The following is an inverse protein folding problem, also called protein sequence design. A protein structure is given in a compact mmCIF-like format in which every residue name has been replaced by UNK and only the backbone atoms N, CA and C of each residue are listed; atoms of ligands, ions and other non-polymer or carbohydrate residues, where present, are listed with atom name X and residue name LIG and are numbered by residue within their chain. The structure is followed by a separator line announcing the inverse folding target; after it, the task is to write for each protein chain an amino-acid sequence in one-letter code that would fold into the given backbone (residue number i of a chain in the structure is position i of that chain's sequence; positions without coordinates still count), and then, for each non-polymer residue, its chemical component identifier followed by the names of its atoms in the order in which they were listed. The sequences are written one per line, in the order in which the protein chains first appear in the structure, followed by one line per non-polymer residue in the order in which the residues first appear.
data_IF_585219886390
#
_entry.id   IF_585219886390
#
_cell.length_a   1.000
_cell.length_b   1.000
_cell.length_c   1.000
_cell.angle_alpha   90.00
_cell.angle_beta   90.00
_cell.angle_gamma   90.00
#
_symmetry.space_group_name_H-M   'P 1'
#
loop_
_entity.id
_entity.type
_entity.pdbx_description
1 polymer ?
#
# COMPACT_ATOMS: atom_id res chain seq x y z
N UNK A 1 -25.97 18.93 -34.20
CA UNK A 1 -25.09 17.78 -33.18
C UNK A 1 -24.17 17.96 -32.31
N UNK A 2 -23.32 18.87 -32.89
CA UNK A 2 -22.13 19.20 -31.69
C UNK A 2 -22.60 19.32 -30.28
N UNK A 3 -23.84 20.75 -30.31
CA UNK A 3 -24.67 21.00 -28.90
C UNK A 3 -25.04 19.56 -28.34
N UNK A 4 -25.67 18.90 -28.56
CA UNK A 4 -26.32 17.57 -28.19
C UNK A 4 -24.94 16.85 -27.26
N UNK A 5 -23.94 16.31 -28.29
CA UNK A 5 -22.58 15.39 -27.54
C UNK A 5 -22.38 16.44 -26.53
N UNK A 6 -22.16 17.87 -26.35
CA UNK A 6 -21.31 18.40 -25.42
C UNK A 6 -21.99 18.58 -23.93
N UNK A 7 -23.81 18.36 -24.29
CA UNK A 7 -24.34 18.16 -23.27
C UNK A 7 -24.32 16.73 -22.55
N UNK A 8 -24.42 15.78 -23.51
CA UNK A 8 -23.93 14.12 -23.08
C UNK A 8 -22.82 14.26 -22.53
N UNK A 9 -21.95 15.04 -23.15
CA UNK A 9 -20.52 14.71 -21.82
C UNK A 9 -20.85 15.14 -20.33
N UNK A 10 -20.98 16.24 -20.61
CA UNK A 10 -21.49 17.25 -19.75
C UNK A 10 -22.40 16.03 -18.76
N UNK A 11 -23.49 16.18 -18.68
CA UNK A 11 -24.03 14.80 -17.66
C UNK A 11 -23.38 13.51 -17.29
N UNK A 12 -22.60 13.04 -18.59
CA UNK A 12 -22.15 11.92 -17.67
C UNK A 12 -20.81 12.68 -16.52
N UNK A 13 -20.31 13.07 -16.93
CA UNK A 13 -18.99 13.84 -15.79
C UNK A 13 -19.71 14.09 -14.55
N UNK A 14 -21.17 14.77 -14.91
CA UNK A 14 -21.63 15.48 -13.44
C UNK A 14 -22.39 13.73 -12.89
N UNK A 15 -22.49 12.67 -13.41
CA UNK A 15 -23.26 12.02 -12.52
C UNK A 15 -22.13 10.35 -12.38
N UNK A 16 -20.83 10.96 -12.76
CA UNK A 16 -19.80 9.89 -12.58
C UNK A 16 -18.91 10.47 -11.22
N UNK A 17 -18.88 11.80 -10.82
CA UNK A 17 -17.89 12.38 -10.02
C UNK A 17 -18.90 12.29 -8.22
N UNK A 18 -20.03 12.54 -8.85
CA UNK A 18 -20.78 12.10 -7.51
C UNK A 18 -20.37 10.35 -6.66
N UNK A 19 -20.69 9.76 -7.53
CA UNK A 19 -20.95 8.18 -7.83
C UNK A 19 -19.45 7.68 -6.97
N UNK A 20 -17.98 8.22 -7.60
CA UNK A 20 -16.59 7.70 -6.71
C UNK A 20 -16.59 8.84 -5.61
N UNK A 21 -17.20 9.84 -5.02
CA UNK A 21 -17.44 10.47 -3.93
C UNK A 21 -18.44 10.17 -3.00
N UNK A 22 -19.53 9.08 -3.77
CA UNK A 22 -20.38 8.34 -2.36
C UNK A 22 -19.63 7.03 -1.98
N UNK A 23 -18.73 6.49 -2.94
CA UNK A 23 -18.17 5.42 -2.30
C UNK A 23 -16.71 5.90 -1.46
N UNK A 24 -16.66 6.48 -1.05
CA UNK A 24 -15.66 7.29 0.23
C UNK A 24 -16.17 7.88 1.26
N UNK A 25 -16.99 8.43 0.67
CA UNK A 25 -18.14 9.44 2.10
C UNK A 25 -18.64 7.94 2.86
N UNK A 26 -18.57 6.92 2.55
CA UNK A 26 -19.65 6.17 3.20
C UNK A 26 -18.47 5.05 4.28
N UNK A 27 -17.24 5.12 3.64
CA UNK A 27 -16.30 4.55 4.63
C UNK A 27 -16.36 5.22 6.12
N UNK A 28 -16.49 4.31 6.83
CA UNK A 28 -16.49 5.25 8.54
C UNK A 28 -15.31 5.29 9.01
N UNK A 29 -14.33 6.38 8.26
CA UNK A 29 -12.91 6.58 8.39
C UNK A 29 -12.33 8.01 8.64
N UNK A 30 -12.18 8.78 9.35
CA UNK A 30 -11.12 9.66 9.55
C UNK A 30 -10.19 10.10 9.41
N UNK A 31 -10.12 10.90 8.68
CA UNK A 31 -8.97 11.28 7.85
C UNK A 31 -7.90 12.12 8.90
N UNK A 32 -6.22 11.44 8.82
CA UNK A 32 -5.48 12.05 9.58
C UNK A 32 -5.53 13.33 9.98
N UNK A 33 -5.69 13.96 9.33
CA UNK A 33 -5.71 16.03 9.49
C UNK A 33 -6.81 15.53 10.61
N UNK A 34 -8.18 15.39 10.63
CA UNK A 34 -8.88 15.32 11.44
C UNK A 34 -9.34 14.44 12.81
N UNK A 35 -8.46 14.04 12.67
CA UNK A 35 -8.51 13.00 14.26
C UNK A 35 -7.31 13.64 15.45
N UNK A 36 -8.44 13.41 16.14
CA UNK A 36 -8.08 14.95 17.22
C UNK A 36 -7.69 13.67 18.76
N UNK A 37 -6.29 13.60 18.57
CA UNK A 37 -6.06 13.18 19.84
C UNK A 37 -4.95 13.51 20.38
N UNK A 38 -4.37 14.16 21.41
CA UNK A 38 -3.00 14.25 21.97
C UNK A 38 -2.01 13.14 22.41
N UNK A 39 -2.35 12.20 22.51
CA UNK A 39 -1.64 10.90 22.60
C UNK A 39 -1.37 10.37 20.79
N UNK A 40 -2.11 10.34 20.15
CA UNK A 40 -1.45 10.23 18.95
C UNK A 40 -0.48 11.37 18.26
N UNK A 41 -0.76 12.48 18.41
CA UNK A 41 -0.32 13.87 17.97
C UNK A 41 1.49 13.42 18.79
N UNK A 42 1.43 13.34 20.13
CA UNK A 42 2.78 12.99 20.56
C UNK A 42 3.30 11.82 20.01
N UNK A 43 3.34 10.53 19.49
CA UNK A 43 3.98 9.75 19.31
C UNK A 43 4.26 10.63 17.63
N UNK A 44 3.38 10.82 16.85
CA UNK A 44 3.31 11.60 15.21
C UNK A 44 4.61 12.62 15.30
N UNK A 45 4.88 13.15 16.74
CA UNK A 45 6.20 14.53 16.19
C UNK A 45 7.25 14.52 15.93
N UNK A 46 7.38 15.33 14.84
CA UNK A 46 8.66 15.08 14.00
C UNK A 46 8.51 14.29 13.02
N UNK A 47 7.67 13.46 12.74
CA UNK A 47 7.55 12.36 11.72
C UNK A 47 8.29 12.91 10.20
N UNK A 48 8.63 12.38 9.17
CA UNK A 48 8.98 12.78 7.59
C UNK A 48 7.74 12.90 7.24
N UNK A 49 7.58 13.73 6.29
CA UNK A 49 6.53 13.91 5.01
C UNK A 49 5.15 13.73 6.18
N UNK A 50 4.59 14.86 7.43
CA UNK A 50 3.85 14.62 8.14
C UNK A 50 2.50 14.93 6.90
N UNK A 51 2.95 16.21 6.37
CA UNK A 51 1.94 17.02 5.69
C UNK A 51 1.09 16.40 4.43
N UNK A 52 2.03 14.89 3.44
CA UNK A 52 1.58 14.53 3.01
C UNK A 52 1.19 12.83 3.40
N UNK A 53 1.40 12.74 4.47
CA UNK A 53 0.92 11.42 4.87
C UNK A 53 -0.68 12.17 5.40
N UNK A 54 -0.74 12.72 5.94
CA UNK A 54 -2.64 13.67 6.33
C UNK A 54 -3.09 13.26 5.18
N UNK A 55 -2.82 13.75 4.21
CA UNK A 55 -3.95 13.61 2.99
C UNK A 55 -4.58 12.58 2.27
N UNK A 56 -3.57 11.22 2.77
CA UNK A 56 -3.98 9.68 2.39
C UNK A 56 -4.23 8.56 3.29
N UNK A 57 -3.96 8.98 4.79
CA UNK A 57 -4.11 7.88 5.85
C UNK A 57 -5.27 8.37 6.48
N UNK A 58 -5.84 7.40 6.60
CA UNK A 58 -7.09 7.31 7.58
C UNK A 58 -7.38 6.65 8.66
N UNK A 59 -8.03 6.65 9.90
CA UNK A 59 -8.20 5.99 10.83
C UNK A 59 -9.62 5.40 11.47
N UNK A 60 -9.74 4.38 11.88
CA UNK A 60 -11.14 4.21 12.35
C UNK A 60 -11.75 4.72 13.54
N UNK A 61 -12.76 5.17 13.80
CA UNK A 61 -13.45 5.71 15.08
C UNK A 61 -13.27 4.86 15.88
N UNK A 62 -13.64 5.55 17.10
CA UNK A 62 -13.68 4.60 18.63
C UNK A 62 -12.12 4.60 18.91
N UNK A 63 -12.21 3.34 19.55
CA UNK A 63 -10.88 2.65 20.43
C UNK A 63 -10.17 1.66 19.70
N UNK A 64 -8.84 2.09 19.73
CA UNK A 64 -7.65 1.36 18.92
C UNK A 64 -6.52 1.85 19.67
N UNK A 65 -5.57 1.16 19.78
CA UNK A 65 -3.46 1.39 20.03
C UNK A 65 -2.95 2.63 18.71
N UNK A 66 -3.26 3.78 19.74
CA UNK A 66 -2.12 4.98 19.54
C UNK A 66 -1.09 4.22 19.14
N UNK A 67 -0.38 3.88 20.09
CA UNK A 67 1.45 3.60 19.59
C UNK A 67 1.13 2.96 18.22
N UNK A 68 0.28 1.58 18.22
CA UNK A 68 0.71 0.48 17.12
C UNK A 68 -0.13 1.34 15.78
N UNK A 69 -0.84 2.44 15.83
CA UNK A 69 -1.38 3.56 14.50
C UNK A 69 -0.15 4.09 14.22
N UNK A 70 0.17 4.76 15.76
CA UNK A 70 1.71 5.98 15.22
C UNK A 70 3.16 4.69 14.61
N UNK A 71 3.10 3.63 15.40
CA UNK A 71 4.37 3.12 14.78
C UNK A 71 4.18 2.55 13.09
N UNK A 72 2.82 2.39 13.05
CA UNK A 72 2.69 1.98 11.26
C UNK A 72 2.57 3.31 10.33
N UNK A 73 2.13 3.96 10.68
CA UNK A 73 2.46 6.08 10.14
C UNK A 73 4.23 6.25 9.88
N UNK A 74 4.45 6.04 11.22
CA UNK A 74 6.07 6.17 11.08
C UNK A 74 6.85 4.78 9.95
N UNK A 75 6.72 3.80 9.86
CA UNK A 75 6.87 3.02 9.25
C UNK A 75 6.73 3.79 7.39
N UNK A 76 5.75 3.93 7.58
CA UNK A 76 4.91 4.62 6.04
C UNK A 76 5.57 6.18 5.83
N UNK A 77 6.35 6.99 6.52
CA UNK A 77 6.58 8.12 6.21
C UNK A 77 8.71 8.16 5.90
N UNK A 78 8.52 6.71 6.49
CA UNK A 78 10.31 6.13 5.45
C UNK A 78 9.97 5.84 3.96
N UNK A 79 9.01 6.09 3.15
CA UNK A 79 8.56 6.20 1.72
C UNK A 79 9.27 7.60 1.31
N UNK A 80 10.24 7.65 0.15
CA UNK A 80 9.95 9.29 -0.43
C UNK A 80 9.01 10.27 -0.19
N UNK A 81 9.45 11.33 -0.10
CA UNK A 81 8.39 12.50 -0.28
C UNK A 81 7.96 12.43 -1.90
N UNK A 82 8.62 12.10 -2.81
CA UNK A 82 7.58 12.13 -4.28
C UNK A 82 7.01 11.13 -4.54
N UNK A 83 7.31 10.02 -4.12
CA UNK A 83 6.54 8.20 -4.37
C UNK A 83 4.90 8.63 -3.43
N UNK A 84 5.07 9.44 -2.43
CA UNK A 84 3.82 9.67 -1.54
C UNK A 84 3.35 10.97 -2.47
N UNK A 85 4.09 11.76 -2.86
CA UNK A 85 3.00 12.75 -3.72
C UNK A 85 2.28 12.16 -4.46
N UNK A 86 2.75 11.04 -5.83
CA UNK A 86 2.71 10.31 -6.92
C UNK A 86 0.77 9.81 -5.87
N UNK A 87 1.04 8.48 -4.80
CA UNK A 87 -0.07 8.42 -4.34
C UNK A 87 -1.24 9.28 -3.97
N UNK A 88 -0.84 10.62 -3.47
CA UNK A 88 -1.56 11.49 -3.44
C UNK A 88 -2.44 11.76 -4.10
N UNK A 89 -2.04 12.05 -5.42
CA UNK A 89 -2.35 12.31 -6.90
C UNK A 89 -3.34 11.48 -8.02
N UNK A 90 -3.22 10.19 -7.39
CA UNK A 90 -3.48 8.84 -7.82
C UNK A 90 -4.70 8.58 -6.82
N UNK A 91 -5.20 9.24 -6.01
CA UNK A 91 -6.88 9.53 -4.87
C UNK A 91 -6.13 7.82 -3.93
N UNK A 92 -4.93 7.33 -3.77
CA UNK A 92 -4.55 6.22 -3.44
C UNK A 92 -4.59 6.22 -1.77
N UNK A 93 -5.23 5.80 -0.84
CA UNK A 93 -5.74 5.80 0.77
C UNK A 93 -5.30 4.64 1.36
N UNK A 94 -5.08 4.96 2.58
CA UNK A 94 -4.31 3.85 3.45
C UNK A 94 -5.10 4.02 4.54
N UNK A 95 -5.67 3.17 4.65
CA UNK A 95 -6.78 3.17 5.83
C UNK A 95 -6.14 1.80 6.71
N UNK A 96 -5.89 2.45 8.20
CA UNK A 96 -5.59 1.79 9.15
C UNK A 96 -6.81 1.53 10.18
N UNK A 97 -7.12 0.51 10.02
CA UNK A 97 -8.23 -0.15 10.74
C UNK A 97 -8.30 -1.04 11.61
N UNK A 98 -9.24 -1.17 11.91
CA UNK A 98 -9.19 -2.17 13.25
C UNK A 98 -10.83 -2.89 13.50
N UNK A 99 -11.20 -4.15 14.01
CA UNK A 99 -11.66 -5.13 13.44
C UNK A 99 -11.39 -5.95 12.28
N UNK A 100 -12.35 -6.89 11.87
CA UNK A 100 -12.19 -7.25 10.66
C UNK A 100 -12.30 -6.99 9.43
N UNK A 101 -11.56 -7.54 8.26
CA UNK A 101 -11.30 -6.44 7.08
C UNK A 101 -12.55 -6.59 6.37
N UNK A 102 -13.56 -7.51 6.40
CA UNK A 102 -14.68 -7.73 5.74
C UNK A 102 -15.86 -7.22 6.75
N UNK A 103 -15.59 -6.47 8.10
CA UNK A 103 -16.25 -5.41 8.10
C UNK A 103 -16.01 -3.92 7.71
N UNK A 104 -15.39 -3.99 7.36
CA UNK A 104 -14.87 -2.51 6.07
C UNK A 104 -15.89 -1.95 4.87
N UNK A 105 -16.53 -1.65 4.53
CA UNK A 105 -17.15 -1.02 3.30
C UNK A 105 -16.60 -0.93 2.27
N UNK A 106 -17.56 -1.64 1.61
CA UNK A 106 -16.78 -2.35 0.27
C UNK A 106 -16.25 -3.41 0.17
N UNK A 107 -16.04 -4.46 1.61
CA UNK A 107 -15.05 -5.17 1.38
C UNK A 107 -16.11 -6.79 2.20
N UNK A 108 -17.54 -6.52 2.39
CA UNK A 108 -18.12 -7.36 2.65
C UNK A 108 -18.80 -8.87 1.66
N UNK A 109 -18.35 -8.52 0.04
CA UNK A 109 -18.47 -9.53 -0.19
C UNK A 109 -17.28 -10.63 -0.37
N UNK A 110 -16.21 -10.27 0.81
CA UNK A 110 -15.00 -11.66 1.14
C UNK A 110 -15.72 -11.92 2.45
N UNK A 111 -16.32 -11.78 2.89
CA UNK A 111 -16.82 -12.67 3.66
C UNK A 111 -17.07 -14.25 3.21
N UNK A 112 -16.33 -15.26 3.94
CA UNK A 112 -16.55 -16.58 3.57
C UNK A 112 -15.64 -17.05 2.34
N UNK A 113 -14.90 -16.30 1.78
CA UNK A 113 -13.73 -16.18 0.45
C UNK A 113 -12.48 -16.50 1.39
N UNK A 114 -11.98 -17.52 0.32
CA UNK A 114 -10.35 -17.41 0.72
C UNK A 114 -9.58 -17.02 0.17
N UNK A 115 -8.62 -16.05 0.65
CA UNK A 115 -7.84 -15.17 0.28
C UNK A 115 -6.60 -16.27 -0.43
N UNK A 116 -6.05 -15.59 -1.51
CA UNK A 116 -4.79 -15.99 -2.19
C UNK A 116 -3.49 -16.44 -1.54
N UNK A 117 -2.98 -17.41 -1.95
CA UNK A 117 -1.47 -17.75 -1.11
C UNK A 117 -1.59 -18.27 0.55
N UNK A 118 -2.89 -18.03 1.09
CA UNK A 118 -3.29 -18.69 2.45
C UNK A 118 -3.56 -20.45 2.09
N UNK A 119 -2.38 -21.14 3.08
CA UNK A 119 -2.20 -22.77 2.39
C UNK A 119 -3.35 -23.29 3.73
N UNK A 120 -3.53 -22.35 4.97
CA UNK A 120 -4.26 -22.94 5.85
C UNK A 120 -6.02 -23.50 5.71
N UNK A 121 -6.20 -24.88 5.70
CA UNK A 121 -7.58 -25.59 5.57
C UNK A 121 -8.26 -24.32 6.86
N UNK A 122 -9.15 -23.58 6.66
CA UNK A 122 -9.91 -22.13 7.35
C UNK A 122 -9.65 -21.25 7.68
N UNK A 123 -8.82 -20.57 6.66
CA UNK A 123 -8.51 -18.82 6.82
C UNK A 123 -8.97 -18.39 5.43
N UNK A 124 -10.11 -17.56 6.01
CA UNK A 124 -10.84 -16.52 5.05
C UNK A 124 -10.37 -15.14 5.31
N UNK A 125 -10.88 -14.09 4.72
CA UNK A 125 -10.42 -12.91 4.19
C UNK A 125 -11.07 -12.20 5.84
N UNK A 126 -11.77 -12.98 6.63
CA UNK A 126 -11.82 -12.23 7.93
C UNK A 126 -10.86 -12.20 8.96
N UNK A 127 -9.73 -13.15 8.73
CA UNK A 127 -8.62 -13.09 9.25
C UNK A 127 -7.32 -12.87 8.67
N UNK A 128 -7.27 -11.97 7.27
CA UNK A 128 -6.30 -11.08 7.02
C UNK A 128 -6.08 -10.04 7.20
N UNK A 129 -5.32 -9.14 7.64
CA UNK A 129 -5.50 -7.93 8.51
C UNK A 129 -5.17 -6.89 7.50
N UNK A 130 -4.72 -7.58 6.28
CA UNK A 130 -4.60 -6.47 5.22
C UNK A 130 -4.85 -6.73 3.65
N UNK A 131 -4.93 -5.63 2.55
CA UNK A 131 -5.11 -5.95 1.07
C UNK A 131 -4.73 -4.60 0.80
N UNK A 132 -3.67 -4.89 -0.06
CA UNK A 132 -3.52 -3.76 -1.46
C UNK A 132 -3.59 -3.82 -2.80
N UNK A 133 -3.07 -3.13 -3.39
CA UNK A 133 -2.85 -3.43 -4.78
C UNK A 133 -4.31 -2.43 -5.90
N UNK A 134 -5.14 -1.82 -4.56
CA UNK A 134 -6.06 -0.92 -5.20
C UNK A 134 -5.73 0.45 -4.95
N UNK A 135 -6.85 1.56 -5.20
CA UNK A 135 -7.61 2.85 -4.53
C UNK A 135 -7.08 2.76 -3.04
N UNK A 136 -8.01 2.02 -2.52
CA UNK A 136 -7.93 1.87 -0.99
C UNK A 136 -7.01 0.42 -0.72
N UNK A 137 -6.11 0.77 0.65
CA UNK A 137 -5.43 -0.49 1.31
C UNK A 137 -5.72 -0.07 2.33
N UNK A 138 -5.98 -1.36 3.23
CA UNK A 138 -6.51 -1.71 4.42
C UNK A 138 -4.92 -2.41 4.97
N UNK A 139 -4.69 -1.91 6.07
CA UNK A 139 -3.70 -2.57 7.31
C UNK A 139 -4.33 -2.31 8.89
N UNK A 140 -4.85 -3.38 9.32
CA UNK A 140 -4.97 -3.55 10.77
C UNK A 140 -4.25 -3.22 12.16
N UNK A 141 -4.87 -2.50 12.73
CA UNK A 141 -3.53 -1.56 14.11
C UNK A 141 -3.25 -2.95 14.87
N UNK A 142 -1.97 -2.75 14.89
CA UNK A 142 -1.65 -3.51 15.88
C UNK A 142 -0.99 -5.15 15.01
N UNK A 143 -1.37 -5.29 13.94
CA UNK A 143 -0.71 -6.45 12.75
C UNK A 143 0.84 -5.93 12.25
N UNK A 144 1.34 -4.90 12.51
CA UNK A 144 2.66 -4.77 11.63
C UNK A 144 3.45 -5.53 11.37
N UNK A 145 3.74 -6.48 12.57
CA UNK A 145 4.75 -7.30 12.31
C UNK A 145 4.47 -8.57 12.16
N UNK A 146 5.70 -9.62 11.24
CA UNK A 146 5.45 -10.78 10.70
C UNK A 146 5.35 -11.42 11.87
N UNK A 147 4.32 -12.77 11.59
CA UNK A 147 3.55 -13.75 12.15
C UNK A 147 1.74 -12.94 13.15
N UNK A 148 2.08 -11.93 13.27
CA UNK A 148 0.61 -11.55 13.57
C UNK A 148 -0.77 -11.70 12.30
N UNK A 149 -0.66 -12.55 11.92
CA UNK A 149 -2.16 -12.67 11.41
C UNK A 149 -1.05 -12.65 9.84
N UNK A 150 0.12 -12.83 9.12
CA UNK A 150 0.27 -12.34 7.95
C UNK A 150 2.06 -12.63 7.66
N UNK A 151 2.41 -13.27 6.65
CA UNK A 151 3.77 -13.51 6.43
C UNK A 151 4.91 -12.57 5.79
N UNK A 152 4.79 -11.30 5.91
CA UNK A 152 5.29 -10.46 5.57
C UNK A 152 6.04 -9.80 6.63
N UNK A 153 6.98 -9.22 6.25
CA UNK A 153 8.06 -8.81 7.34
C UNK A 153 7.22 -7.37 7.74
N UNK A 154 7.04 -6.68 7.36
CA UNK A 154 6.00 -5.54 7.77
C UNK A 154 4.69 -5.09 6.85
N UNK A 155 3.26 -5.36 7.40
CA UNK A 155 2.48 -5.21 6.84
C UNK A 155 1.94 -3.64 5.76
N UNK A 156 2.07 -2.74 6.52
CA UNK A 156 1.16 -1.86 5.96
C UNK A 156 2.25 -1.30 4.81
N UNK A 157 3.80 -1.52 4.92
CA UNK A 157 4.05 -1.39 3.87
C UNK A 157 4.22 -2.86 2.49
N UNK A 158 4.28 -3.66 2.69
CA UNK A 158 3.81 -4.41 1.91
C UNK A 158 2.67 -4.17 0.95
N UNK A 159 1.48 -4.16 1.63
CA UNK A 159 0.03 -3.75 1.31
C UNK A 159 -0.04 -2.37 0.26
N UNK A 160 0.98 -0.92 0.91
CA UNK A 160 0.76 -0.08 -0.01
C UNK A 160 1.77 -0.01 -1.07
N UNK A 161 3.00 -1.38 -0.73
CA UNK A 161 3.68 -1.43 -2.44
C UNK A 161 3.26 -2.38 -3.57
N UNK A 162 2.09 -2.94 -3.38
CA UNK A 162 0.92 -3.27 -4.11
C UNK A 162 0.59 -2.37 -4.78
N UNK A 163 -0.01 -0.89 -4.31
CA UNK A 163 -0.70 -0.02 -4.94
C UNK A 163 0.47 0.74 -5.53
N UNK A 164 1.31 0.76 -4.55
CA UNK A 164 2.61 1.68 -5.44
C UNK A 164 3.08 1.17 -6.71
N UNK A 165 3.13 -0.26 -6.90
CA UNK A 165 3.40 -1.24 -7.86
C UNK A 165 2.44 -0.88 -9.13
N UNK A 166 1.17 -0.69 -9.31
CA UNK A 166 -0.25 -0.26 -9.94
C UNK A 166 -0.15 0.76 -10.46
N UNK A 167 0.00 2.34 -9.53
CA UNK A 167 -0.41 3.45 -9.45
C UNK A 167 0.56 4.30 -9.62
N UNK A 168 1.74 3.92 -9.15
CA UNK A 168 3.34 4.71 -9.33
C UNK A 168 3.92 4.03 -9.87
N UNK A 169 4.31 2.66 -10.50
CA UNK A 169 5.43 2.18 -11.09
C UNK A 169 4.83 1.47 -12.59
N UNK A 170 3.47 1.46 -12.53
CA UNK A 170 2.84 1.16 -14.24
C UNK A 170 2.82 -0.85 -13.63
N UNK A 171 3.04 -1.09 -13.04
CA UNK A 171 3.13 -2.78 -12.89
C UNK A 171 4.48 -3.53 -12.76
N UNK A 172 4.86 -3.69 -12.23
CA UNK A 172 6.61 -4.08 -12.07
C UNK A 172 6.87 -5.80 -12.73
N UNK A 173 5.73 -5.82 -12.98
CA UNK A 173 5.61 -7.25 -13.77
C UNK A 173 5.98 -6.92 -14.52
N UNK A 174 5.72 -6.11 -15.91
CA UNK A 174 5.90 -5.99 -16.83
C UNK A 174 7.31 -4.81 -16.87
N UNK A 175 8.41 -4.72 -16.00
CA UNK A 175 9.46 -3.90 -15.52
C UNK A 175 10.94 -5.21 -16.17
N UNK A 176 11.17 -4.43 -17.73
CA UNK A 176 11.98 -5.81 -17.67
C UNK A 176 13.69 -5.93 -17.09
N UNK A 177 13.85 -4.64 -16.06
CA UNK A 177 15.23 -5.00 -15.37
C UNK A 177 14.63 -5.47 -13.92
N UNK A 178 13.41 -4.85 -13.61
CA UNK A 178 13.22 -5.84 -12.23
C UNK A 178 12.77 -7.39 -12.25
N UNK A 179 12.42 -7.74 -13.29
CA UNK A 179 12.33 -9.12 -13.78
C UNK A 179 13.50 -9.68 -13.94
N UNK A 180 14.54 -9.28 -14.34
CA UNK A 180 15.69 -9.90 -14.42
C UNK A 180 16.77 -9.84 -12.49
N UNK A 181 16.57 -8.94 -11.96
CA UNK A 181 16.51 -9.13 -10.83
C UNK A 181 16.07 -9.71 -10.22
N UNK A 182 14.65 -9.66 -10.21
CA UNK A 182 14.03 -11.32 -8.78
C UNK A 182 14.30 -12.27 -9.66
N UNK A 183 14.83 -12.92 -11.39
CA UNK A 183 14.86 -14.15 -11.38
C UNK A 183 16.38 -14.68 -10.80
N UNK A 184 17.00 -13.54 -10.98
CA UNK A 184 18.59 -13.61 -10.39
C UNK A 184 18.90 -13.86 -8.61
N UNK A 185 17.71 -13.36 -8.01
CA UNK A 185 17.98 -12.75 -6.64
C UNK A 185 16.74 -13.70 -5.46
N UNK A 186 15.49 -13.87 -6.01
CA UNK A 186 14.79 -14.37 -4.97
C UNK A 186 14.88 -15.83 -4.49
N UNK A 187 15.94 -17.02 -5.14
CA UNK A 187 16.26 -17.81 -4.54
C UNK A 187 17.28 -17.54 -3.39
N UNK A 188 18.17 -16.31 -3.76
CA UNK A 188 19.09 -16.16 -2.46
C UNK A 188 18.36 -15.76 -1.82
N UNK A 189 17.21 -14.57 -1.51
CA UNK A 189 16.70 -13.89 -0.50
C UNK A 189 15.55 -14.47 0.20
N UNK A 190 14.81 -15.47 -0.69
CA UNK A 190 13.50 -16.07 0.00
C UNK A 190 13.81 -17.70 -0.32
N UNK A 191 15.15 -18.64 0.01
CA UNK A 191 15.13 -19.66 -0.29
C UNK A 191 13.80 -20.42 0.48
N UNK A 192 13.56 -21.74 -0.41
CA UNK A 192 11.88 -22.36 -0.13
C UNK A 192 10.59 -21.47 0.41
N UNK A 193 10.39 -20.55 0.10
CA UNK A 193 9.39 -19.84 -0.59
C UNK A 193 8.59 -19.25 -1.84
N UNK A 194 7.90 -20.47 -2.47
CA UNK A 194 7.27 -20.82 -3.57
C UNK A 194 6.95 -19.47 -4.30
N UNK A 195 6.44 -18.83 -3.05
CA UNK A 195 5.28 -17.93 -2.96
C UNK A 195 6.02 -16.59 -4.02
N UNK A 196 7.20 -16.28 -3.54
CA UNK A 196 7.70 -15.18 -4.40
C UNK A 196 8.85 -15.99 -5.30
N UNK A 197 8.87 -16.80 -5.70
CA UNK A 197 9.45 -17.53 -6.82
C UNK A 197 8.12 -17.44 -8.01
N UNK A 198 6.76 -17.67 -7.35
CA UNK A 198 5.78 -17.70 -8.58
C UNK A 198 5.84 -16.37 -8.73
N UNK A 199 4.88 -15.30 -7.99
CA UNK A 199 4.75 -13.99 -7.73
C UNK A 199 5.59 -12.76 -8.02
N UNK A 200 6.13 -11.97 -8.82
CA UNK A 200 6.91 -11.17 -9.04
C UNK A 200 5.89 -10.25 -8.20
N UNK A 201 4.79 -9.09 -8.28
CA UNK A 201 4.59 -8.25 -7.91
C UNK A 201 4.44 -8.68 -5.91
N UNK A 202 4.50 -10.18 -5.33
CA UNK A 202 4.78 -10.46 -4.27
C UNK A 202 6.14 -10.11 -4.01
N UNK A 203 6.99 -10.81 -4.06
CA UNK A 203 8.77 -10.35 -4.26
C UNK A 203 8.87 -9.01 -3.94
N UNK A 204 8.06 -8.26 -4.76
CA UNK A 204 8.28 -6.66 -4.89
C UNK A 204 7.90 -6.12 -3.89
N UNK A 205 6.69 -6.10 -3.36
CA UNK A 205 6.27 -5.97 -2.07
C UNK A 205 6.60 -6.29 -0.97
N UNK A 206 7.20 -7.48 -0.81
CA UNK A 206 7.99 -7.74 0.54
C UNK A 206 9.50 -7.11 0.23
N UNK A 207 10.14 -7.11 -0.57
CA UNK A 207 11.82 -6.27 -0.94
C UNK A 207 11.22 -4.60 -1.02
N UNK A 208 10.31 -4.15 -1.29
CA UNK A 208 9.67 -2.98 -0.81
C UNK A 208 9.52 -2.68 0.73
N UNK A 209 9.02 -3.71 1.58
CA UNK A 209 8.75 -3.28 3.18
C UNK A 209 10.11 -3.33 3.89
N UNK A 210 10.97 -4.67 3.39
CA UNK A 210 12.60 -4.36 3.55
C UNK A 210 13.22 -3.40 3.37
N UNK A 211 13.32 -2.91 2.12
CA UNK A 211 13.93 -1.65 1.69
C UNK A 211 13.74 -0.26 2.71
N UNK A 212 12.03 -0.11 3.22
CA UNK A 212 12.16 1.12 3.80
C UNK A 212 11.47 1.18 5.22
N UNK A 213 11.77 -0.51 5.82
CA UNK A 213 11.14 -0.99 6.94
C UNK A 213 12.33 -0.60 8.33
N UNK A 214 13.79 -0.68 8.25
CA UNK A 214 14.64 -0.10 8.60
C UNK A 214 15.74 -0.67 8.06
N UNK A 215 17.00 -0.12 8.92
CA UNK A 215 18.70 -0.52 8.14
C UNK A 215 18.90 -2.06 8.39
N UNK A 216 18.09 -2.81 9.20
CA UNK A 216 18.65 -4.23 9.52
C UNK A 216 18.01 -4.77 8.24
N UNK A 217 16.41 -4.95 7.81
CA UNK A 217 16.03 -5.32 6.60
C UNK A 217 16.53 -4.79 5.61
N UNK A 218 17.11 -3.19 5.61
CA UNK A 218 17.81 -3.11 4.25
C UNK A 218 19.10 -3.61 3.73
N UNK A 219 19.78 -3.80 4.90
CA UNK A 219 21.41 -4.47 4.90
C UNK A 219 20.59 -5.77 4.19
N UNK A 220 20.28 -6.94 4.54
CA UNK A 220 20.16 -7.89 4.44
C UNK A 220 19.25 -8.03 2.53
N UNK A 221 18.53 -7.10 2.69
CA UNK A 221 18.18 -6.81 0.95
C UNK A 221 19.46 -6.52 0.24
N UNK A 222 20.11 -5.72 0.63
CA UNK A 222 21.56 -5.33 0.29
C UNK A 222 22.44 -6.59 -0.21
N UNK A 223 22.23 -7.15 0.97
CA UNK A 223 23.44 -8.83 0.79
C UNK A 223 22.85 -9.65 -0.17
N UNK A 224 21.83 -10.29 0.05
CA UNK A 224 21.19 -10.95 -0.45
C UNK A 224 20.55 -10.71 -2.26
N UNK A 225 20.10 -9.65 -2.34
CA UNK A 225 19.18 -9.27 -3.45
C UNK A 225 19.88 -7.71 -3.67
N UNK A 226 21.51 -7.60 -4.07
CA UNK A 226 21.76 -6.56 -4.50
C UNK A 226 21.40 -5.57 -5.76
N UNK A 227 20.92 -6.45 -6.79
CA UNK A 227 19.99 -5.48 -8.09
C UNK A 227 18.96 -5.08 -7.45
N UNK A 228 18.05 -5.73 -7.15
CA UNK A 228 16.87 -5.42 -6.06
C UNK A 228 16.96 -4.28 -5.26
N UNK A 229 18.07 -4.12 -4.72
CA UNK A 229 18.20 -3.03 -3.84
C UNK A 229 19.14 -1.78 -4.71
N UNK A 230 19.40 -2.22 -5.72
CA UNK A 230 19.76 -1.31 -6.43
C UNK A 230 18.93 -0.53 -7.11
N UNK A 231 17.81 -1.33 -7.63
CA UNK A 231 16.34 -1.30 -8.28
C UNK A 231 15.43 0.33 -7.10
N UNK A 232 15.53 -0.22 -5.84
CA UNK A 232 15.06 0.75 -4.84
C UNK A 232 15.61 2.09 -4.97
N UNK A 233 17.00 1.99 -4.91
CA UNK A 233 17.86 3.62 -4.81
C UNK A 233 17.97 4.04 -6.08
N UNK A 234 17.34 3.69 -7.14
CA UNK A 234 17.21 4.23 -8.21
C UNK A 234 16.29 5.27 -8.33
N UNK A 235 15.09 4.18 -8.11
CA UNK A 235 13.52 4.41 -7.79
C UNK A 235 13.15 6.01 -6.33
N UNK A 236 14.50 6.03 -5.80
CA UNK A 236 14.70 7.34 -4.93
C UNK A 236 15.02 8.60 -5.91
N UNK A 237 16.20 8.38 -6.79
CA UNK A 237 16.90 9.17 -7.45
C UNK A 237 15.88 9.70 -8.37
N UNK A 238 14.54 9.39 -9.15
CA UNK A 238 13.57 9.31 -10.02
C UNK A 238 13.27 10.79 -9.47
N UNK A 239 13.47 11.93 -10.46
CA UNK A 239 12.35 13.11 -10.69
C UNK A 239 10.70 12.86 -10.67
N UNK A 240 10.23 13.27 -9.82
CA UNK A 240 8.71 13.45 -9.81
C UNK A 240 8.27 14.19 -11.40
N UNK A 241 8.22 13.17 -12.42
CA UNK A 241 7.70 13.40 -13.61
C UNK A 241 7.07 12.30 -14.25
N UNK A 242 5.74 13.06 -14.62
CA UNK A 242 4.79 12.41 -15.24
C UNK A 242 5.47 10.87 -16.36
N UNK A 243 6.44 11.20 -16.44
CA UNK A 243 7.14 10.43 -17.50
C UNK A 243 7.62 8.33 -16.14
N UNK A 244 6.98 8.30 -15.56
CA UNK A 244 7.02 6.74 -15.30
C UNK A 244 6.04 5.62 -15.78
N UNK A 245 4.81 6.52 -16.38
CA UNK A 245 3.83 5.74 -16.94
C UNK A 245 3.89 5.67 -18.27
N UNK A 246 5.00 6.30 -18.49
CA UNK A 246 4.90 6.03 -20.49
C UNK A 246 6.44 5.06 -20.79
N UNK A 247 7.05 4.59 -20.32
CA UNK A 247 8.07 3.88 -20.76
C UNK A 247 8.47 2.63 -21.02
N UNK A 248 6.35 2.13 -21.11
CA UNK A 248 6.34 0.68 -21.70
C UNK A 248 6.46 0.21 -23.16
N UNK A 249 7.35 0.35 -23.34
CA UNK A 249 6.92 -0.07 -25.30
C UNK A 249 7.99 -0.57 -25.64
#
# INVERSE_FOLDING_TARGET
MKRRIVAIILLITFTIIPIYWKAYASLNAIPLTQFKSSELDTHLKNIPNRDTLNQFIYLPPGNFSKEDAANMIRHVSNIPPHILHVLVQQNVHLYLFSGNLTDVEGFEHLHGVKPRGYSNKGSNWEDVPGIGGSKLVLAKIGHSNKGSGHGSINLELHELAHSIDRYVLGNIRYNKAFLKAWKSEVASLFPNRNYFHTFPEEYFAETFAMYYLNDVTRFELAKHAPHTFLFFQNMEKLPITKNLITNTH
#
